data_IF_612493599631
#
_entry.id   IF_612493599631
#
_cell.length_a   1.000
_cell.length_b   1.000
_cell.length_c   1.000
_cell.angle_alpha   90.00
_cell.angle_beta   90.00
_cell.angle_gamma   90.00
#
_symmetry.space_group_name_H-M   'P 1'
#
loop_
_entity.id
_entity.type
_entity.pdbx_description
1 polymer ?
2 non-polymer ?
3 non-polymer ?
4 water ?
#
# COMPACT_ATOMS: atom_id res chain seq x y z
N UNK A 2 -6.18 -2.97 25.57
CA UNK A 2 -6.09 -1.85 24.57
C UNK A 2 -4.68 -1.26 24.45
N UNK A 3 -4.66 -0.22 23.61
CA UNK A 3 -3.52 0.48 23.11
C UNK A 3 -2.71 1.39 24.01
N UNK A 4 -1.45 1.05 24.26
CA UNK A 4 -0.60 2.03 24.94
C UNK A 4 0.40 2.60 23.91
N UNK A 5 0.21 3.85 23.51
CA UNK A 5 1.11 4.45 22.54
C UNK A 5 2.53 4.38 23.05
N UNK A 6 2.76 4.61 24.34
CA UNK A 6 4.11 4.59 24.88
C UNK A 6 4.77 3.22 24.85
N UNK A 7 4.00 2.18 25.10
CA UNK A 7 4.50 0.81 25.05
C UNK A 7 4.81 0.50 23.57
N UNK A 8 3.95 1.01 22.66
CA UNK A 8 4.19 0.78 21.24
C UNK A 8 5.47 1.49 20.82
N UNK A 9 5.67 2.75 21.16
CA UNK A 9 6.86 3.45 20.72
C UNK A 9 8.15 2.85 21.16
N UNK A 10 8.17 2.16 22.31
CA UNK A 10 9.38 1.59 22.89
C UNK A 10 9.78 0.33 22.12
N UNK A 11 8.90 -0.16 21.26
CA UNK A 11 9.31 -1.25 20.37
C UNK A 11 10.06 -0.72 19.14
N UNK A 12 9.95 0.54 18.76
CA UNK A 12 10.53 1.12 17.59
C UNK A 12 11.80 1.89 17.86
N UNK A 13 12.96 1.30 17.58
CA UNK A 13 14.24 1.92 17.84
C UNK A 13 14.48 3.24 17.14
N UNK A 14 13.99 3.43 15.91
CA UNK A 14 14.25 4.68 15.23
C UNK A 14 13.56 5.78 15.97
N UNK A 15 12.50 5.64 16.74
CA UNK A 15 11.84 6.76 17.39
C UNK A 15 12.63 7.39 18.53
N UNK A 16 13.75 6.80 18.94
CA UNK A 16 14.65 7.41 19.94
C UNK A 16 15.72 8.34 19.36
N UNK A 17 15.87 8.29 18.06
CA UNK A 17 16.86 8.98 17.26
C UNK A 17 16.60 10.47 17.37
N UNK A 18 17.65 11.19 17.00
CA UNK A 18 17.68 12.64 16.92
C UNK A 18 18.11 12.99 15.51
N UNK A 19 17.65 14.10 15.02
CA UNK A 19 17.89 14.49 13.64
C UNK A 19 18.23 15.96 13.54
N UNK A 20 19.42 16.32 13.01
CA UNK A 20 19.76 17.76 12.89
C UNK A 20 19.90 18.32 14.31
N UNK A 21 20.38 17.47 15.24
CA UNK A 21 20.48 17.66 16.65
C UNK A 21 19.17 17.66 17.46
N UNK A 22 18.03 17.44 16.78
CA UNK A 22 16.71 17.48 17.40
C UNK A 22 16.04 16.15 17.50
N UNK A 23 15.04 15.99 18.37
CA UNK A 23 14.32 14.73 18.46
C UNK A 23 13.39 14.54 17.26
N UNK A 24 13.62 13.47 16.52
CA UNK A 24 12.86 13.10 15.35
C UNK A 24 11.38 12.99 15.73
N UNK A 25 10.60 13.66 14.88
CA UNK A 25 9.14 13.49 14.90
C UNK A 25 8.88 12.91 13.49
N UNK A 26 8.90 11.60 13.36
CA UNK A 26 8.69 10.92 12.09
C UNK A 26 7.20 10.80 11.72
N UNK A 27 6.77 11.67 10.85
CA UNK A 27 5.44 11.82 10.35
C UNK A 27 5.37 11.45 8.87
N UNK A 28 6.16 10.42 8.46
CA UNK A 28 6.19 10.03 7.06
C UNK A 28 5.97 8.55 6.93
N UNK A 29 5.16 7.93 7.80
CA UNK A 29 4.91 6.47 7.72
C UNK A 29 4.13 6.17 6.46
N UNK A 30 3.36 7.10 5.91
CA UNK A 30 2.70 6.82 4.62
C UNK A 30 3.73 6.46 3.55
N UNK A 31 4.90 7.04 3.44
CA UNK A 31 5.93 6.69 2.50
C UNK A 31 6.55 5.32 2.83
N UNK A 32 6.97 5.06 4.05
CA UNK A 32 7.49 3.81 4.48
C UNK A 32 7.39 3.77 6.01
N UNK A 33 7.06 2.68 6.67
CA UNK A 33 6.89 2.75 8.12
C UNK A 33 8.19 2.38 8.86
N UNK A 34 8.35 2.80 10.12
CA UNK A 34 9.47 2.33 10.95
C UNK A 34 9.16 0.91 11.38
N UNK A 35 10.12 0.05 11.72
CA UNK A 35 9.83 -1.35 12.02
C UNK A 35 10.10 -1.60 13.50
N UNK A 36 9.23 -2.33 14.17
CA UNK A 36 9.43 -2.67 15.58
C UNK A 36 10.61 -3.64 15.62
N UNK A 37 11.29 -3.71 16.80
CA UNK A 37 12.44 -4.60 16.90
C UNK A 37 12.02 -6.04 16.78
N UNK A 38 10.78 -6.42 17.04
CA UNK A 38 10.37 -7.81 16.82
C UNK A 38 10.46 -8.18 15.34
N UNK A 39 10.18 -7.17 14.50
CA UNK A 39 10.30 -7.39 13.06
C UNK A 39 11.74 -7.46 12.64
N UNK A 40 12.51 -6.50 13.06
CA UNK A 40 13.94 -6.47 12.74
C UNK A 40 14.71 -7.72 13.15
N UNK A 41 14.42 -8.17 14.35
CA UNK A 41 15.10 -9.30 14.95
C UNK A 41 14.60 -10.65 14.45
N UNK A 42 13.34 -10.79 14.05
CA UNK A 42 12.86 -12.02 13.47
C UNK A 42 13.64 -12.28 12.19
N UNK A 43 13.92 -11.27 11.38
CA UNK A 43 14.66 -11.39 10.15
C UNK A 43 16.12 -11.75 10.46
N UNK A 44 16.66 -10.95 11.39
CA UNK A 44 18.04 -11.17 11.80
C UNK A 44 18.24 -12.55 12.42
N UNK A 45 17.34 -13.00 13.29
CA UNK A 45 17.50 -14.33 13.86
C UNK A 45 17.46 -15.41 12.80
N UNK A 46 16.55 -15.27 11.86
CA UNK A 46 16.44 -16.22 10.75
C UNK A 46 17.77 -16.29 10.03
N UNK A 47 18.45 -15.18 9.70
CA UNK A 47 19.75 -15.21 9.07
C UNK A 47 20.84 -15.74 9.98
N UNK A 48 20.81 -15.46 11.28
CA UNK A 48 21.86 -15.97 12.18
C UNK A 48 21.83 -17.45 12.51
N UNK A 49 20.68 -18.05 12.41
CA UNK A 49 20.38 -19.40 12.78
C UNK A 49 19.67 -20.38 11.87
N UNK A 50 18.64 -20.08 11.09
CA UNK A 50 18.02 -21.10 10.23
C UNK A 50 18.13 -20.77 8.74
N UNK A 51 19.19 -20.08 8.25
CA UNK A 51 19.19 -19.70 6.86
C UNK A 51 19.52 -20.79 5.87
N UNK A 52 18.69 -20.89 4.83
CA UNK A 52 18.97 -21.81 3.72
C UNK A 52 18.14 -21.44 2.51
N UNK A 53 18.37 -22.13 1.38
CA UNK A 53 17.55 -21.97 0.18
C UNK A 53 16.18 -22.57 0.49
N UNK A 54 15.11 -22.09 -0.09
CA UNK A 54 13.79 -22.57 0.22
C UNK A 54 13.31 -23.31 -1.00
N UNK A 55 14.09 -24.08 -1.74
CA UNK A 55 13.23 -24.58 -2.88
C UNK A 55 12.71 -25.97 -2.63
N UNK A 56 12.13 -26.22 -1.46
CA UNK A 56 11.68 -27.51 -0.94
C UNK A 56 12.89 -28.48 -0.95
N UNK A 57 13.88 -28.15 -0.11
CA UNK A 57 15.10 -28.94 -0.06
C UNK A 57 14.95 -30.10 0.93
N UNK A 58 15.75 -31.11 0.70
CA UNK A 58 15.75 -32.31 1.53
C UNK A 58 16.37 -31.90 2.86
N UNK A 59 17.60 -31.41 2.77
CA UNK A 59 18.25 -31.08 4.05
C UNK A 59 17.36 -30.19 4.91
N UNK A 60 17.53 -30.37 6.21
CA UNK A 60 16.80 -29.81 7.30
C UNK A 60 16.53 -28.33 7.30
N UNK A 61 17.57 -27.50 7.27
CA UNK A 61 17.43 -26.06 7.29
C UNK A 61 16.57 -25.60 6.14
N UNK A 62 16.86 -26.19 4.96
CA UNK A 62 16.12 -25.86 3.76
C UNK A 62 14.67 -26.28 3.89
N UNK A 63 14.44 -27.50 4.39
CA UNK A 63 13.04 -27.91 4.60
C UNK A 63 12.36 -27.00 5.62
N UNK A 64 13.08 -26.68 6.70
CA UNK A 64 12.48 -25.71 7.64
C UNK A 64 12.20 -24.34 7.09
N UNK A 65 13.08 -23.83 6.23
CA UNK A 65 12.93 -22.45 5.73
C UNK A 65 11.73 -22.49 4.83
N UNK A 66 11.60 -23.56 4.03
CA UNK A 66 10.46 -23.69 3.13
C UNK A 66 9.12 -23.62 3.87
N UNK A 67 9.06 -24.31 4.99
CA UNK A 67 7.83 -24.27 5.80
C UNK A 67 7.61 -22.90 6.44
N UNK A 68 8.62 -22.23 6.98
CA UNK A 68 8.43 -20.90 7.57
C UNK A 68 7.81 -19.94 6.55
N UNK A 69 8.32 -20.00 5.31
CA UNK A 69 7.77 -19.23 4.21
C UNK A 69 6.34 -19.58 3.87
N UNK A 70 5.99 -20.88 3.79
CA UNK A 70 4.60 -21.25 3.48
C UNK A 70 3.70 -20.94 4.65
N UNK A 71 4.21 -20.81 5.86
CA UNK A 71 3.43 -20.34 6.99
C UNK A 71 3.14 -18.85 6.89
N UNK A 72 4.09 -18.05 6.39
CA UNK A 72 3.85 -16.62 6.27
C UNK A 72 2.79 -16.42 5.20
N UNK A 73 2.73 -17.26 4.17
CA UNK A 73 1.73 -17.19 3.14
C UNK A 73 0.33 -17.36 3.69
N UNK A 74 0.20 -18.31 4.58
CA UNK A 74 -1.01 -18.68 5.28
C UNK A 74 -1.42 -17.56 6.21
N UNK A 75 -0.46 -17.04 6.98
CA UNK A 75 -0.74 -16.00 7.92
C UNK A 75 -1.21 -14.72 7.25
N UNK A 76 -0.51 -14.38 6.17
CA UNK A 76 -0.95 -13.23 5.36
C UNK A 76 -2.32 -13.50 4.82
N UNK A 77 -2.61 -14.72 4.37
CA UNK A 77 -3.95 -15.02 3.79
C UNK A 77 -5.03 -14.86 4.85
N UNK A 78 -4.76 -15.30 6.07
CA UNK A 78 -5.65 -15.09 7.19
C UNK A 78 -5.80 -13.63 7.57
N UNK A 79 -4.72 -12.86 7.45
CA UNK A 79 -4.79 -11.45 7.83
C UNK A 79 -5.74 -10.68 6.95
N UNK A 80 -5.97 -10.98 5.69
CA UNK A 80 -6.86 -10.32 4.77
C UNK A 80 -8.12 -11.16 4.49
N UNK A 81 -8.22 -12.30 5.17
CA UNK A 81 -9.36 -13.20 5.07
C UNK A 81 -9.53 -13.72 3.66
N UNK A 82 -8.42 -14.08 3.01
CA UNK A 82 -8.55 -14.73 1.72
C UNK A 82 -9.10 -16.11 2.09
N UNK A 83 -9.77 -16.78 1.20
CA UNK A 83 -10.28 -18.13 1.46
C UNK A 83 -9.07 -19.05 1.63
N UNK A 84 -8.02 -18.95 0.79
CA UNK A 84 -6.89 -19.82 1.10
C UNK A 84 -5.52 -19.19 0.89
N UNK A 85 -4.52 -19.90 1.40
CA UNK A 85 -3.14 -19.45 1.29
C UNK A 85 -2.67 -19.41 -0.15
N UNK A 86 -3.25 -20.22 -1.02
CA UNK A 86 -2.88 -20.32 -2.40
C UNK A 86 -3.39 -19.21 -3.30
N UNK A 87 -4.11 -18.27 -2.72
CA UNK A 87 -4.59 -17.11 -3.42
C UNK A 87 -3.63 -15.94 -3.29
N UNK A 88 -2.60 -16.07 -2.47
CA UNK A 88 -1.58 -15.02 -2.28
C UNK A 88 -0.26 -15.29 -3.02
N UNK A 89 0.27 -14.28 -3.70
CA UNK A 89 1.53 -14.41 -4.43
C UNK A 89 2.51 -13.45 -3.74
N UNK A 90 3.73 -13.87 -3.49
CA UNK A 90 4.69 -12.98 -2.80
C UNK A 90 5.32 -12.09 -3.88
N UNK A 91 5.25 -10.75 -3.72
CA UNK A 91 5.79 -9.86 -4.73
C UNK A 91 6.81 -8.94 -4.11
N UNK A 92 7.38 -7.96 -4.79
CA UNK A 92 8.33 -7.06 -4.17
C UNK A 92 7.48 -6.05 -3.40
N UNK A 93 6.25 -5.75 -3.85
CA UNK A 93 5.48 -4.73 -3.19
C UNK A 93 4.27 -4.46 -4.04
N UNK A 94 3.48 -3.45 -3.63
CA UNK A 94 2.26 -3.20 -4.37
C UNK A 94 2.52 -2.97 -5.83
N UNK A 95 3.52 -2.16 -6.16
CA UNK A 95 3.87 -1.83 -7.54
C UNK A 95 4.11 -3.13 -8.29
N UNK A 96 5.03 -3.98 -7.90
CA UNK A 96 5.21 -5.24 -8.65
C UNK A 96 3.91 -6.02 -8.75
N UNK A 97 3.10 -6.07 -7.68
CA UNK A 97 1.85 -6.82 -7.76
C UNK A 97 0.91 -6.35 -8.84
N UNK A 98 0.83 -5.02 -9.05
CA UNK A 98 0.03 -4.43 -10.09
C UNK A 98 0.61 -4.73 -11.43
N UNK A 99 1.89 -4.67 -11.70
CA UNK A 99 2.48 -5.00 -12.97
C UNK A 99 2.25 -6.47 -13.23
N UNK A 100 2.32 -7.35 -12.20
CA UNK A 100 2.08 -8.76 -12.53
C UNK A 100 0.65 -8.94 -13.06
N UNK A 101 -0.37 -8.37 -12.41
CA UNK A 101 -1.75 -8.50 -12.88
C UNK A 101 -1.96 -7.94 -14.27
N UNK A 102 -1.50 -6.72 -14.47
CA UNK A 102 -1.54 -5.99 -15.70
C UNK A 102 -0.98 -6.81 -16.84
N UNK A 103 0.11 -7.52 -16.66
CA UNK A 103 0.71 -8.26 -17.74
C UNK A 103 0.09 -9.63 -17.87
N UNK A 104 0.04 -10.43 -16.82
CA UNK A 104 -0.43 -11.78 -16.81
C UNK A 104 -1.92 -11.89 -17.10
N UNK A 105 -2.69 -11.06 -16.37
CA UNK A 105 -4.12 -11.11 -16.57
C UNK A 105 -4.50 -10.13 -17.69
N UNK A 106 -3.95 -8.93 -17.57
CA UNK A 106 -4.22 -7.90 -18.54
C UNK A 106 -3.97 -8.38 -19.97
N UNK A 107 -2.77 -8.95 -20.26
CA UNK A 107 -2.60 -9.31 -21.66
C UNK A 107 -3.64 -10.28 -22.16
N UNK A 108 -4.16 -11.25 -21.44
CA UNK A 108 -5.07 -12.19 -22.03
C UNK A 108 -6.49 -11.77 -21.79
N UNK A 109 -6.85 -10.56 -21.38
CA UNK A 109 -8.24 -10.30 -21.05
C UNK A 109 -8.66 -8.92 -21.50
N UNK A 110 -7.72 -8.09 -21.90
CA UNK A 110 -8.11 -6.74 -22.34
C UNK A 110 -7.65 -6.60 -23.78
N UNK A 111 -8.61 -6.34 -24.67
CA UNK A 111 -8.27 -6.24 -26.10
C UNK A 111 -8.46 -4.89 -26.68
N UNK A 112 -7.95 -4.73 -27.90
CA UNK A 112 -8.11 -3.49 -28.66
C UNK A 112 -9.58 -3.10 -28.58
N UNK A 113 -9.89 -1.83 -28.34
CA UNK A 113 -11.31 -1.47 -28.19
C UNK A 113 -11.81 -1.65 -26.80
N UNK A 114 -11.15 -2.36 -25.87
CA UNK A 114 -11.75 -2.46 -24.53
C UNK A 114 -11.44 -1.22 -23.72
N UNK A 115 -11.97 -1.17 -22.48
CA UNK A 115 -11.58 -0.05 -21.62
C UNK A 115 -11.35 -0.56 -20.20
N UNK A 116 -10.59 0.20 -19.45
CA UNK A 116 -10.17 -0.07 -18.10
C UNK A 116 -10.45 1.21 -17.34
N UNK A 117 -10.88 1.13 -16.10
CA UNK A 117 -11.18 2.37 -15.39
C UNK A 117 -10.30 2.47 -14.13
N UNK A 118 -9.69 3.61 -13.90
CA UNK A 118 -8.96 3.93 -12.70
C UNK A 118 -9.61 5.22 -12.18
N UNK A 119 -9.11 5.90 -11.18
CA UNK A 119 -9.67 7.13 -10.64
C UNK A 119 -8.59 8.20 -10.69
N UNK A 120 -8.97 9.47 -10.52
CA UNK A 120 -8.06 10.58 -10.62
C UNK A 120 -7.20 10.67 -9.37
N UNK A 121 -7.45 9.96 -8.29
CA UNK A 121 -6.63 9.99 -7.11
C UNK A 121 -5.61 8.87 -7.13
N UNK A 122 -5.53 8.03 -8.19
CA UNK A 122 -4.57 6.95 -8.03
C UNK A 122 -3.14 7.37 -7.86
N UNK A 123 -2.42 6.51 -7.17
CA UNK A 123 -0.96 6.56 -7.11
C UNK A 123 -0.39 6.11 -8.45
N UNK A 124 0.84 6.51 -8.82
CA UNK A 124 1.41 6.09 -10.09
C UNK A 124 1.52 4.59 -10.29
N UNK A 125 1.67 3.80 -9.22
CA UNK A 125 1.69 2.35 -9.27
C UNK A 125 0.34 1.82 -9.81
N UNK A 126 -0.75 2.55 -9.58
CA UNK A 126 -2.05 2.08 -10.10
C UNK A 126 -2.44 2.93 -11.28
N UNK A 127 -1.44 3.31 -12.08
CA UNK A 127 -1.72 4.13 -13.24
C UNK A 127 -0.96 3.60 -14.45
N UNK A 128 0.33 3.69 -14.35
CA UNK A 128 1.39 3.37 -15.26
C UNK A 128 1.31 2.00 -15.82
N UNK A 129 1.17 0.98 -14.99
CA UNK A 129 1.03 -0.37 -15.52
C UNK A 129 -0.19 -0.43 -16.42
N UNK A 130 -1.31 0.19 -16.09
CA UNK A 130 -2.51 0.15 -16.93
C UNK A 130 -2.31 0.97 -18.19
N UNK A 131 -1.60 2.10 -18.09
CA UNK A 131 -1.24 2.88 -19.26
C UNK A 131 -0.43 2.02 -20.22
N UNK A 132 0.57 1.30 -19.70
CA UNK A 132 1.36 0.43 -20.55
C UNK A 132 0.50 -0.66 -21.16
N UNK A 133 -0.43 -1.24 -20.41
CA UNK A 133 -1.28 -2.28 -20.99
C UNK A 133 -2.14 -1.73 -22.13
N UNK A 134 -2.74 -0.54 -21.93
CA UNK A 134 -3.57 0.08 -22.93
C UNK A 134 -2.72 0.35 -24.17
N UNK A 135 -1.51 0.87 -24.07
CA UNK A 135 -0.70 1.06 -25.25
C UNK A 135 -0.45 -0.25 -25.93
N UNK A 136 -0.07 -1.28 -25.20
CA UNK A 136 0.24 -2.54 -25.84
C UNK A 136 -0.97 -3.05 -26.57
N UNK A 137 -2.16 -3.09 -26.03
CA UNK A 137 -3.29 -3.74 -26.65
C UNK A 137 -4.30 -2.83 -27.34
N UNK A 138 -4.20 -1.51 -27.23
CA UNK A 138 -5.21 -0.68 -27.92
C UNK A 138 -6.48 -0.54 -27.16
N UNK A 139 -6.45 -0.42 -25.82
CA UNK A 139 -7.57 -0.25 -24.96
C UNK A 139 -7.50 1.17 -24.40
N UNK A 140 -8.59 1.59 -23.82
CA UNK A 140 -8.76 2.94 -23.34
C UNK A 140 -8.80 2.93 -21.81
N UNK A 141 -8.09 3.90 -21.26
CA UNK A 141 -7.96 4.11 -19.84
C UNK A 141 -8.92 5.21 -19.44
N UNK A 142 -9.98 4.90 -18.72
CA UNK A 142 -10.97 5.90 -18.38
C UNK A 142 -10.79 6.22 -16.92
N UNK A 143 -11.20 7.44 -16.59
CA UNK A 143 -10.94 7.88 -15.20
C UNK A 143 -12.13 8.37 -14.43
N UNK A 144 -12.32 7.90 -13.18
CA UNK A 144 -13.29 8.52 -12.30
C UNK A 144 -12.70 9.81 -11.73
N UNK A 145 -13.34 10.94 -12.03
CA UNK A 145 -12.95 12.27 -11.58
C UNK A 145 -13.14 12.44 -10.08
N UNK A 146 -12.53 13.46 -9.52
CA UNK A 146 -12.60 13.79 -8.13
C UNK A 146 -13.63 14.89 -7.80
N UNK A 147 -14.02 14.96 -6.54
CA UNK A 147 -14.78 16.13 -6.11
C UNK A 147 -13.74 16.91 -5.30
N UNK A 148 -13.90 18.20 -5.16
CA UNK A 148 -13.10 19.10 -4.38
C UNK A 148 -12.65 18.63 -3.01
N UNK A 149 -13.61 18.01 -2.34
CA UNK A 149 -13.40 17.36 -1.06
C UNK A 149 -12.56 16.08 -1.17
N UNK A 150 -12.00 15.64 -2.28
CA UNK A 150 -11.12 14.48 -2.27
C UNK A 150 -11.80 13.15 -2.39
N UNK A 151 -13.10 13.15 -2.64
CA UNK A 151 -13.91 11.97 -2.84
C UNK A 151 -14.18 11.85 -4.35
N UNK A 152 -14.29 10.64 -4.87
CA UNK A 152 -14.64 10.37 -6.26
C UNK A 152 -16.05 10.82 -6.69
N UNK A 153 -16.25 11.33 -7.89
CA UNK A 153 -17.60 11.64 -8.36
C UNK A 153 -18.25 10.33 -8.76
N UNK A 154 -19.01 9.68 -7.90
CA UNK A 154 -19.58 8.40 -8.25
C UNK A 154 -20.68 8.50 -9.30
N UNK A 155 -21.33 9.63 -9.47
CA UNK A 155 -22.34 9.86 -10.50
C UNK A 155 -21.78 9.60 -11.88
N UNK A 156 -20.46 9.67 -12.11
CA UNK A 156 -19.90 9.38 -13.43
C UNK A 156 -19.76 7.94 -13.79
N UNK A 157 -19.95 6.93 -12.93
CA UNK A 157 -19.80 5.54 -13.32
C UNK A 157 -20.66 5.04 -14.46
N UNK A 158 -21.96 5.36 -14.48
CA UNK A 158 -22.87 5.01 -15.55
C UNK A 158 -22.29 5.31 -16.92
N UNK A 159 -21.63 6.42 -17.09
CA UNK A 159 -20.97 6.79 -18.31
C UNK A 159 -19.58 6.15 -18.46
N UNK A 160 -18.91 5.68 -17.41
CA UNK A 160 -17.60 5.06 -17.59
C UNK A 160 -17.74 3.56 -17.76
N UNK A 161 -18.60 2.88 -17.05
CA UNK A 161 -18.80 1.46 -17.16
C UNK A 161 -19.61 1.13 -18.42
N UNK A 162 -19.19 0.17 -19.21
CA UNK A 162 -19.93 -0.24 -20.38
C UNK A 162 -19.60 -1.69 -20.61
N UNK A 163 -19.94 -2.25 -21.75
CA UNK A 163 -19.71 -3.66 -21.98
C UNK A 163 -18.28 -3.92 -22.44
N UNK A 164 -17.52 -2.87 -22.74
CA UNK A 164 -16.12 -3.05 -23.06
C UNK A 164 -15.24 -2.90 -21.80
N UNK A 165 -15.78 -2.51 -20.67
CA UNK A 165 -15.01 -2.33 -19.42
C UNK A 165 -14.52 -3.65 -18.91
N UNK A 166 -13.21 -3.87 -18.87
CA UNK A 166 -12.76 -5.21 -18.46
C UNK A 166 -12.29 -5.10 -17.03
N UNK A 167 -11.91 -3.86 -16.64
CA UNK A 167 -11.39 -3.81 -15.26
C UNK A 167 -11.58 -2.49 -14.58
N UNK A 168 -11.79 -2.48 -13.25
CA UNK A 168 -11.77 -1.28 -12.44
C UNK A 168 -10.53 -1.36 -11.55
N UNK A 169 -9.61 -0.35 -11.57
CA UNK A 169 -8.43 -0.53 -10.66
C UNK A 169 -8.57 0.66 -9.73
N UNK A 170 -8.68 0.43 -8.43
CA UNK A 170 -9.04 1.59 -7.60
C UNK A 170 -8.33 1.48 -6.28
N UNK A 171 -8.09 2.61 -5.68
CA UNK A 171 -7.43 2.57 -4.35
C UNK A 171 -8.47 2.35 -3.26
N UNK A 172 -8.01 1.64 -2.24
CA UNK A 172 -8.80 1.44 -1.05
C UNK A 172 -8.89 2.77 -0.32
N UNK A 173 -7.68 3.24 -0.05
CA UNK A 173 -7.40 4.44 0.74
C UNK A 173 -6.36 5.30 0.01
N UNK A 174 -6.61 6.58 -0.24
CA UNK A 174 -5.68 7.45 -0.94
C UNK A 174 -4.47 7.81 -0.09
N UNK A 175 -3.29 7.92 -0.74
CA UNK A 175 -2.07 8.14 0.04
C UNK A 175 -1.85 9.62 0.30
N UNK A 176 -2.63 10.52 -0.19
CA UNK A 176 -2.50 11.94 -0.16
C UNK A 176 -3.73 12.48 0.52
N UNK A 177 -4.91 12.06 0.09
CA UNK A 177 -6.15 12.57 0.71
C UNK A 177 -6.64 11.85 1.93
N UNK A 178 -6.36 10.58 2.08
CA UNK A 178 -6.75 9.74 3.17
C UNK A 178 -8.21 9.29 3.01
N UNK A 179 -8.80 9.51 1.87
CA UNK A 179 -10.17 9.15 1.56
C UNK A 179 -10.25 7.62 1.51
N UNK A 180 -11.31 7.01 2.00
CA UNK A 180 -11.48 5.58 1.85
C UNK A 180 -12.56 5.40 0.79
N UNK A 181 -12.30 4.77 -0.34
CA UNK A 181 -13.30 4.61 -1.36
C UNK A 181 -14.25 3.51 -0.94
N UNK A 182 -15.50 3.67 -1.35
CA UNK A 182 -16.55 2.69 -1.07
C UNK A 182 -16.44 1.50 -2.00
N UNK A 183 -15.43 0.69 -1.77
CA UNK A 183 -15.06 -0.44 -2.58
C UNK A 183 -16.15 -1.48 -2.78
N UNK A 184 -16.83 -1.87 -1.70
CA UNK A 184 -17.81 -2.94 -1.86
C UNK A 184 -18.92 -2.63 -2.85
N UNK A 185 -19.48 -1.46 -2.81
CA UNK A 185 -20.56 -1.06 -3.68
C UNK A 185 -20.05 -0.89 -5.10
N UNK A 186 -18.85 -0.34 -5.22
CA UNK A 186 -18.20 -0.16 -6.51
C UNK A 186 -17.90 -1.51 -7.15
N UNK A 187 -17.43 -2.49 -6.36
CA UNK A 187 -17.14 -3.82 -6.85
C UNK A 187 -18.45 -4.48 -7.31
N UNK A 188 -19.53 -4.29 -6.52
CA UNK A 188 -20.85 -4.76 -6.92
C UNK A 188 -21.18 -4.28 -8.32
N UNK A 189 -21.07 -3.02 -8.61
CA UNK A 189 -21.31 -2.35 -9.86
C UNK A 189 -20.46 -2.88 -10.99
N UNK A 190 -19.14 -2.93 -10.75
CA UNK A 190 -18.22 -3.41 -11.77
C UNK A 190 -18.59 -4.82 -12.20
N UNK A 191 -18.90 -5.64 -11.21
CA UNK A 191 -19.17 -7.05 -11.46
C UNK A 191 -20.42 -7.26 -12.28
N UNK A 192 -21.38 -6.33 -12.17
CA UNK A 192 -22.59 -6.33 -12.96
C UNK A 192 -22.23 -6.14 -14.42
N UNK A 193 -21.13 -5.50 -14.77
CA UNK A 193 -20.75 -5.38 -16.16
C UNK A 193 -19.79 -6.50 -16.53
N UNK A 194 -19.54 -7.48 -15.68
CA UNK A 194 -18.49 -8.45 -16.03
C UNK A 194 -17.11 -7.86 -15.87
N UNK A 195 -16.93 -6.72 -15.21
CA UNK A 195 -15.54 -6.20 -15.04
C UNK A 195 -14.94 -6.72 -13.75
N UNK A 196 -13.64 -7.03 -13.74
CA UNK A 196 -12.95 -7.39 -12.52
C UNK A 196 -12.49 -6.09 -11.84
N UNK A 197 -12.17 -6.24 -10.55
CA UNK A 197 -11.69 -5.10 -9.79
C UNK A 197 -10.35 -5.38 -9.11
N UNK A 198 -9.34 -4.51 -9.32
CA UNK A 198 -8.08 -4.67 -8.61
C UNK A 198 -8.12 -3.56 -7.56
N UNK A 199 -7.90 -3.95 -6.31
CA UNK A 199 -7.88 -2.97 -5.23
C UNK A 199 -6.43 -2.73 -4.83
N UNK A 200 -6.05 -1.45 -4.89
CA UNK A 200 -4.71 -1.06 -4.43
C UNK A 200 -4.86 -0.81 -2.93
N UNK A 201 -4.40 -1.69 -2.01
CA UNK A 201 -4.65 -1.35 -0.60
C UNK A 201 -3.35 -1.00 0.13
N UNK A 202 -2.38 -0.31 -0.50
CA UNK A 202 -1.16 0.02 0.14
C UNK A 202 -1.33 0.90 1.38
N UNK A 203 -2.37 1.66 1.49
CA UNK A 203 -2.66 2.55 2.60
C UNK A 203 -3.87 2.12 3.40
N UNK A 204 -4.27 0.87 3.24
CA UNK A 204 -5.40 0.37 4.01
C UNK A 204 -4.98 -0.61 5.09
N UNK A 205 -4.08 -1.54 4.83
CA UNK A 205 -3.79 -2.65 5.70
C UNK A 205 -3.24 -2.37 7.08
N UNK A 206 -2.79 -1.16 7.34
CA UNK A 206 -2.22 -0.79 8.60
C UNK A 206 -3.21 -0.01 9.43
N UNK A 207 -4.37 0.40 8.94
CA UNK A 207 -5.28 1.26 9.64
C UNK A 207 -6.53 0.61 10.23
N UNK A 208 -6.95 -0.47 9.64
CA UNK A 208 -8.12 -1.20 10.06
C UNK A 208 -8.12 -2.57 9.42
N UNK A 209 -8.98 -3.46 9.91
CA UNK A 209 -9.07 -4.82 9.37
C UNK A 209 -9.43 -4.83 7.90
N UNK A 210 -9.00 -5.75 7.04
CA UNK A 210 -9.36 -5.75 5.65
C UNK A 210 -9.90 -7.13 5.34
N UNK A 211 -10.99 -7.24 4.58
CA UNK A 211 -11.57 -8.58 4.36
C UNK A 211 -11.94 -8.69 2.91
N UNK A 212 -11.11 -9.39 2.16
CA UNK A 212 -11.21 -9.56 0.73
C UNK A 212 -12.44 -10.36 0.36
N UNK A 213 -12.96 -11.25 1.24
CA UNK A 213 -14.18 -11.97 0.89
C UNK A 213 -15.36 -11.06 1.00
N UNK A 214 -15.44 -10.20 1.99
CA UNK A 214 -16.55 -9.25 2.10
C UNK A 214 -16.44 -8.22 0.98
N UNK A 215 -15.21 -7.85 0.64
CA UNK A 215 -15.01 -6.87 -0.46
C UNK A 215 -15.45 -7.47 -1.79
N UNK A 216 -15.06 -8.74 -1.99
CA UNK A 216 -15.36 -9.39 -3.25
C UNK A 216 -14.47 -8.83 -4.35
N UNK A 217 -13.37 -8.14 -4.04
CA UNK A 217 -12.37 -7.70 -4.99
C UNK A 217 -11.77 -8.94 -5.64
N UNK A 218 -11.39 -8.88 -6.88
CA UNK A 218 -10.73 -9.98 -7.61
C UNK A 218 -9.24 -10.00 -7.41
N UNK A 219 -8.63 -8.81 -7.25
CA UNK A 219 -7.20 -8.69 -6.98
C UNK A 219 -7.02 -7.67 -5.83
N UNK A 220 -6.10 -7.91 -4.88
CA UNK A 220 -5.80 -7.00 -3.81
C UNK A 220 -4.25 -6.99 -3.59
N UNK A 221 -3.67 -5.79 -3.48
CA UNK A 221 -2.23 -5.67 -3.32
C UNK A 221 -1.87 -4.75 -2.20
N UNK A 222 -0.71 -5.03 -1.57
CA UNK A 222 -0.21 -4.17 -0.52
C UNK A 222 1.28 -4.47 -0.30
N UNK A 223 1.96 -3.54 0.39
CA UNK A 223 3.38 -3.74 0.67
C UNK A 223 3.69 -3.94 2.14
N UNK A 224 4.77 -4.66 2.42
CA UNK A 224 5.15 -4.84 3.81
C UNK A 224 5.80 -3.63 4.42
N UNK A 225 6.69 -2.85 3.81
CA UNK A 225 7.36 -1.73 4.44
C UNK A 225 6.45 -0.65 4.98
N UNK A 226 5.22 -0.52 4.51
CA UNK A 226 4.25 0.36 5.12
C UNK A 226 3.50 -0.24 6.29
N UNK A 227 3.58 -1.57 6.37
CA UNK A 227 2.87 -2.26 7.43
C UNK A 227 3.89 -2.75 8.45
N UNK A 228 4.80 -1.84 8.83
CA UNK A 228 5.80 -2.03 9.85
C UNK A 228 6.74 -3.17 9.53
N UNK A 229 6.89 -3.52 8.26
CA UNK A 229 7.74 -4.66 7.90
C UNK A 229 8.92 -4.27 7.06
N UNK A 230 9.70 -5.25 6.66
CA UNK A 230 10.86 -4.97 5.83
C UNK A 230 10.43 -4.49 4.48
N UNK A 231 11.41 -4.08 3.72
CA UNK A 231 11.33 -3.75 2.33
C UNK A 231 11.59 -5.00 1.47
N UNK A 232 11.12 -4.83 0.25
CA UNK A 232 11.34 -5.85 -0.76
C UNK A 232 10.31 -6.95 -0.63
N UNK A 233 9.16 -6.68 -0.06
CA UNK A 233 8.19 -7.79 0.14
C UNK A 233 6.81 -7.20 0.22
N UNK A 234 5.93 -7.87 -0.52
CA UNK A 234 4.58 -7.41 -0.62
C UNK A 234 3.73 -8.61 -1.00
N UNK A 235 2.43 -8.32 -1.07
CA UNK A 235 1.50 -9.43 -1.26
C UNK A 235 0.54 -9.08 -2.39
N UNK A 236 0.31 -10.03 -3.26
CA UNK A 236 -0.73 -9.93 -4.28
C UNK A 236 -1.75 -11.07 -4.04
N UNK A 237 -3.01 -10.77 -3.75
CA UNK A 237 -4.11 -11.68 -3.57
C UNK A 237 -4.98 -11.73 -4.84
N UNK A 238 -5.21 -12.89 -5.44
CA UNK A 238 -6.06 -13.08 -6.58
C UNK A 238 -7.09 -14.15 -6.25
N UNK A 239 -8.34 -13.95 -6.60
CA UNK A 239 -9.31 -15.02 -6.44
C UNK A 239 -8.83 -16.29 -7.11
N UNK A 240 -8.97 -17.39 -6.36
CA UNK A 240 -8.51 -18.69 -6.87
C UNK A 240 -8.88 -18.98 -8.30
N UNK A 241 -10.14 -18.70 -8.68
CA UNK A 241 -10.55 -19.02 -10.04
C UNK A 241 -9.82 -18.15 -11.03
N UNK A 242 -9.62 -16.85 -10.76
CA UNK A 242 -8.83 -16.11 -11.72
C UNK A 242 -7.38 -16.54 -11.64
N UNK A 243 -6.74 -16.68 -10.49
CA UNK A 243 -5.33 -17.02 -10.39
C UNK A 243 -5.01 -18.29 -11.15
N UNK A 244 -5.93 -19.24 -11.07
CA UNK A 244 -5.72 -20.53 -11.75
C UNK A 244 -5.70 -20.44 -13.24
N UNK A 245 -6.24 -19.43 -13.90
CA UNK A 245 -6.13 -19.35 -15.35
C UNK A 245 -5.02 -18.42 -15.78
N UNK A 246 -4.45 -17.62 -14.86
CA UNK A 246 -3.41 -16.69 -15.32
C UNK A 246 -2.16 -17.39 -15.78
N UNK A 247 -1.58 -17.00 -16.90
CA UNK A 247 -0.32 -17.56 -17.36
C UNK A 247 0.81 -16.90 -16.55
N UNK A 248 2.00 -17.48 -16.58
CA UNK A 248 3.11 -16.96 -15.80
C UNK A 248 3.54 -15.59 -16.28
N UNK A 249 4.16 -14.81 -15.38
CA UNK A 249 4.75 -13.52 -15.77
C UNK A 249 6.24 -13.70 -15.77
N UNK A 250 6.94 -13.83 -14.64
CA UNK A 250 8.41 -13.99 -14.74
C UNK A 250 8.72 -15.47 -15.03
N UNK A 251 9.78 -15.78 -15.77
CA UNK A 251 10.04 -17.20 -15.90
C UNK A 251 11.32 -17.58 -15.19
N UNK A 252 11.52 -18.87 -14.92
CA UNK A 252 12.75 -19.31 -14.33
C UNK A 252 12.59 -20.46 -13.37
N UNK A 253 13.57 -20.52 -12.47
CA UNK A 253 13.58 -21.61 -11.48
C UNK A 253 12.32 -21.52 -10.64
N UNK A 254 11.88 -22.67 -10.20
CA UNK A 254 10.82 -22.95 -9.28
C UNK A 254 9.40 -22.77 -9.77
N UNK A 255 9.12 -22.04 -10.82
CA UNK A 255 7.80 -21.79 -11.33
C UNK A 255 7.47 -22.75 -12.48
N UNK A 256 8.40 -23.64 -12.79
CA UNK A 256 8.16 -24.55 -13.90
C UNK A 256 7.86 -25.95 -13.30
N UNK A 257 7.24 -26.78 -14.14
CA UNK A 257 7.02 -28.16 -13.71
C UNK A 257 8.09 -28.93 -14.49
N UNK A 258 8.18 -28.68 -15.79
CA UNK A 258 9.17 -29.33 -16.61
C UNK A 258 9.78 -28.28 -17.54
N UNK A 259 11.04 -28.49 -17.87
CA UNK A 259 11.71 -27.58 -18.80
C UNK A 259 12.41 -28.52 -19.76
N UNK A 260 12.18 -28.37 -21.06
CA UNK A 260 12.80 -29.07 -22.13
C UNK A 260 13.24 -28.04 -23.19
N UNK A 261 14.39 -28.25 -23.81
CA UNK A 261 14.94 -27.41 -24.87
C UNK A 261 14.49 -27.89 -26.24
N UNK A 262 13.74 -28.97 -26.27
CA UNK A 262 13.20 -29.50 -27.51
C UNK A 262 11.70 -29.76 -27.29
N UNK A 263 11.18 -30.04 -26.08
CA UNK A 263 9.73 -30.18 -26.01
C UNK A 263 9.10 -28.97 -25.34
N UNK A 264 9.80 -27.88 -25.04
CA UNK A 264 9.10 -26.75 -24.39
C UNK A 264 9.01 -26.90 -22.90
N UNK A 265 8.35 -25.94 -22.25
CA UNK A 265 8.22 -25.92 -20.77
C UNK A 265 6.78 -25.98 -20.32
N UNK A 266 6.54 -26.60 -19.17
CA UNK A 266 5.26 -26.67 -18.49
C UNK A 266 5.41 -25.97 -17.14
N UNK A 267 4.27 -25.48 -16.61
CA UNK A 267 4.20 -24.67 -15.45
C UNK A 267 3.68 -25.39 -14.23
N UNK A 268 4.05 -24.86 -13.07
CA UNK A 268 3.59 -25.46 -11.82
C UNK A 268 2.31 -24.70 -11.53
N UNK A 269 1.75 -25.00 -10.39
CA UNK A 269 0.47 -24.38 -10.02
C UNK A 269 0.60 -23.05 -9.29
N UNK A 270 -0.55 -22.39 -9.27
CA UNK A 270 -0.74 -21.16 -8.52
C UNK A 270 -0.35 -21.49 -7.11
N UNK A 271 -0.11 -20.59 -6.19
CA UNK A 271 0.68 -19.40 -6.38
C UNK A 271 2.05 -19.57 -6.96
N UNK A 272 2.68 -20.74 -6.90
CA UNK A 272 4.10 -20.94 -7.22
C UNK A 272 4.44 -20.65 -8.65
N UNK A 273 3.52 -20.80 -9.62
CA UNK A 273 3.70 -20.42 -11.00
C UNK A 273 4.14 -18.97 -11.15
N UNK A 274 3.77 -18.04 -10.28
CA UNK A 274 4.06 -16.64 -10.37
C UNK A 274 5.30 -16.19 -9.60
N UNK A 275 6.05 -17.13 -9.02
CA UNK A 275 7.24 -16.76 -8.22
C UNK A 275 8.46 -17.41 -8.83
N UNK A 276 9.28 -16.66 -9.55
CA UNK A 276 10.43 -17.25 -10.21
C UNK A 276 11.76 -16.98 -9.49
N UNK A 277 12.58 -18.00 -9.29
CA UNK A 277 13.84 -17.85 -8.63
C UNK A 277 13.80 -17.68 -7.13
N UNK A 278 14.98 -17.56 -6.51
CA UNK A 278 14.93 -17.43 -5.02
C UNK A 278 14.03 -16.30 -4.59
N UNK A 279 13.13 -16.50 -3.65
CA UNK A 279 12.22 -15.51 -3.06
C UNK A 279 12.99 -14.63 -2.06
N UNK A 280 12.41 -13.51 -1.66
CA UNK A 280 13.12 -12.72 -0.64
C UNK A 280 12.75 -13.40 0.68
N UNK A 281 13.32 -14.55 1.03
CA UNK A 281 13.04 -15.29 2.20
C UNK A 281 13.19 -14.47 3.44
N UNK A 282 14.25 -13.71 3.61
CA UNK A 282 14.39 -12.82 4.79
C UNK A 282 13.27 -11.83 4.91
N UNK A 283 12.84 -11.16 3.85
CA UNK A 283 11.71 -10.26 3.89
C UNK A 283 10.42 -10.98 4.21
N UNK A 284 10.20 -12.22 3.74
CA UNK A 284 9.02 -13.01 4.12
C UNK A 284 8.92 -13.30 5.61
N UNK A 285 10.04 -13.67 6.25
CA UNK A 285 10.06 -13.93 7.70
C UNK A 285 9.70 -12.68 8.44
N UNK A 286 10.29 -11.56 8.00
CA UNK A 286 10.06 -10.27 8.60
C UNK A 286 8.63 -9.86 8.42
N UNK A 287 8.08 -10.08 7.22
CA UNK A 287 6.68 -9.77 7.00
C UNK A 287 5.80 -10.60 7.94
N UNK A 288 6.08 -11.89 8.16
CA UNK A 288 5.27 -12.65 9.12
C UNK A 288 5.37 -12.00 10.52
N UNK A 289 6.57 -11.61 10.94
CA UNK A 289 6.70 -10.94 12.25
C UNK A 289 5.84 -9.68 12.27
N UNK A 290 5.94 -8.85 11.24
CA UNK A 290 5.17 -7.62 11.14
C UNK A 290 3.69 -7.98 11.29
N UNK A 291 3.19 -8.99 10.57
CA UNK A 291 1.77 -9.33 10.68
C UNK A 291 1.41 -9.73 12.09
N UNK A 292 2.26 -10.54 12.75
CA UNK A 292 1.96 -10.91 14.12
C UNK A 292 2.01 -9.69 15.02
N UNK A 293 2.94 -8.79 14.78
CA UNK A 293 2.96 -7.60 15.63
C UNK A 293 1.74 -6.75 15.47
N UNK A 294 1.18 -6.53 14.29
CA UNK A 294 -0.06 -5.74 14.20
C UNK A 294 -1.25 -6.43 14.79
N UNK A 295 -1.38 -7.73 14.54
CA UNK A 295 -2.52 -8.51 15.04
C UNK A 295 -2.59 -8.59 16.55
N UNK A 296 -1.45 -8.53 17.18
CA UNK A 296 -1.35 -8.54 18.62
C UNK A 296 -1.71 -7.14 19.12
N UNK A 297 -1.40 -6.05 18.41
CA UNK A 297 -1.86 -4.76 18.92
C UNK A 297 -3.38 -4.71 18.82
N UNK A 298 -3.92 -5.21 17.69
CA UNK A 298 -5.32 -5.21 17.38
C UNK A 298 -5.60 -4.13 16.35
N UNK A 299 -6.05 -4.44 15.14
CA UNK A 299 -6.26 -3.38 14.16
C UNK A 299 -7.28 -2.41 14.64
N UNK A 300 -8.28 -2.88 15.35
CA UNK A 300 -9.31 -2.03 15.89
C UNK A 300 -8.83 -1.16 17.02
N UNK A 301 -7.82 -1.49 17.81
CA UNK A 301 -7.28 -0.57 18.78
C UNK A 301 -6.42 0.49 18.09
N UNK A 302 -5.73 0.10 17.02
CA UNK A 302 -4.89 0.99 16.26
C UNK A 302 -5.76 2.06 15.60
N UNK A 303 -6.81 1.51 14.96
CA UNK A 303 -7.70 2.39 14.23
C UNK A 303 -8.25 3.47 15.14
N UNK A 304 -8.61 3.03 16.33
CA UNK A 304 -9.15 3.90 17.36
C UNK A 304 -8.17 4.94 17.85
N UNK A 305 -6.94 4.49 18.13
CA UNK A 305 -5.94 5.47 18.57
C UNK A 305 -5.60 6.50 17.50
N UNK A 306 -5.43 5.96 16.29
CA UNK A 306 -5.07 6.76 15.12
C UNK A 306 -6.13 7.77 14.79
N UNK A 307 -7.39 7.39 14.84
CA UNK A 307 -8.56 8.23 14.59
C UNK A 307 -8.68 9.41 15.54
N UNK A 308 -8.38 9.11 16.80
CA UNK A 308 -8.40 10.12 17.84
C UNK A 308 -7.22 11.03 17.67
N UNK A 309 -6.09 10.46 17.20
CA UNK A 309 -4.93 11.30 16.97
C UNK A 309 -5.25 12.24 15.82
N UNK A 310 -5.90 11.72 14.80
CA UNK A 310 -6.27 12.47 13.62
C UNK A 310 -7.22 13.59 14.00
N UNK A 311 -8.16 13.28 14.89
CA UNK A 311 -9.12 14.30 15.32
C UNK A 311 -8.40 15.39 16.10
N UNK A 312 -7.43 15.00 16.91
CA UNK A 312 -6.67 15.96 17.66
C UNK A 312 -5.89 16.87 16.72
N UNK A 313 -5.17 16.24 15.80
CA UNK A 313 -4.44 17.01 14.79
C UNK A 313 -5.29 17.96 14.00
N UNK A 314 -6.45 17.54 13.51
CA UNK A 314 -7.25 18.41 12.63
C UNK A 314 -7.70 19.65 13.36
N UNK A 315 -8.02 19.41 14.62
CA UNK A 315 -8.47 20.46 15.52
C UNK A 315 -7.36 21.41 15.84
N UNK A 316 -6.15 21.09 16.16
CA UNK A 316 -5.05 22.02 16.37
C UNK A 316 -4.60 22.77 15.14
N UNK A 317 -4.68 22.09 13.98
CA UNK A 317 -4.24 22.74 12.74
C UNK A 317 -5.15 23.89 12.35
N UNK A 318 -6.31 23.96 12.93
CA UNK A 318 -7.31 25.00 12.79
C UNK A 318 -6.73 26.34 13.22
N UNK A 319 -5.75 26.36 14.10
CA UNK A 319 -5.10 27.58 14.48
C UNK A 319 -3.79 27.86 13.76
N UNK A 320 -3.57 27.23 12.62
CA UNK A 320 -2.42 27.58 11.78
C UNK A 320 -3.08 28.50 10.75
N UNK A 321 -2.59 29.72 10.55
CA UNK A 321 -3.13 30.62 9.58
C UNK A 321 -2.77 30.24 8.16
N UNK A 322 -3.64 30.49 7.21
CA UNK A 322 -3.50 30.26 5.78
C UNK A 322 -3.16 28.84 5.35
N UNK A 323 -3.68 27.87 6.07
CA UNK A 323 -3.44 26.47 5.77
C UNK A 323 -4.51 25.90 4.85
N UNK A 324 -4.09 25.33 3.73
CA UNK A 324 -5.03 24.62 2.89
C UNK A 324 -4.91 23.12 3.13
N UNK A 325 -6.01 22.50 3.55
CA UNK A 325 -6.06 21.04 3.65
C UNK A 325 -6.68 20.42 2.40
N UNK A 326 -6.27 19.17 2.05
CA UNK A 326 -6.89 18.59 0.85
C UNK A 326 -7.41 17.22 1.27
N UNK A 327 -8.65 16.94 0.87
CA UNK A 327 -9.20 15.64 1.25
C UNK A 327 -10.39 15.79 2.17
N UNK A 328 -11.06 14.68 2.46
CA UNK A 328 -12.26 14.68 3.28
C UNK A 328 -11.93 14.80 4.75
N UNK A 329 -12.89 15.23 5.53
CA UNK A 329 -12.73 15.37 6.97
C UNK A 329 -12.56 14.03 7.68
N UNK A 330 -13.18 13.00 7.10
CA UNK A 330 -13.01 11.67 7.67
C UNK A 330 -11.75 10.96 7.21
N UNK A 331 -10.77 11.61 6.61
CA UNK A 331 -9.52 11.05 6.17
C UNK A 331 -8.84 10.12 7.14
N UNK A 332 -8.21 9.10 6.58
CA UNK A 332 -7.45 8.14 7.32
C UNK A 332 -5.93 8.35 7.09
N UNK A 333 -5.16 8.22 8.18
CA UNK A 333 -3.73 8.20 8.10
C UNK A 333 -2.91 9.40 7.77
N UNK A 334 -3.20 10.15 6.71
CA UNK A 334 -2.37 11.25 6.28
C UNK A 334 -3.18 12.56 6.20
N UNK A 335 -2.40 13.64 6.28
CA UNK A 335 -2.98 14.98 6.23
C UNK A 335 -2.20 15.71 5.15
N UNK A 336 -2.79 16.06 4.05
CA UNK A 336 -2.13 16.69 2.91
C UNK A 336 -2.45 18.18 3.00
N UNK A 337 -1.47 19.06 2.88
CA UNK A 337 -1.75 20.48 3.08
C UNK A 337 -0.76 21.39 2.38
N UNK A 338 -1.12 22.65 2.29
CA UNK A 338 -0.23 23.71 1.78
C UNK A 338 -0.36 24.87 2.76
N UNK A 339 0.77 25.57 2.96
CA UNK A 339 0.79 26.67 3.91
C UNK A 339 0.80 27.99 3.16
N UNK A 340 -0.26 28.79 3.25
CA UNK A 340 -0.26 30.05 2.50
C UNK A 340 0.22 29.89 1.07
N UNK A 341 1.17 30.67 0.58
CA UNK A 341 1.68 30.54 -0.77
C UNK A 341 3.08 29.93 -0.79
N UNK A 342 3.61 29.54 0.37
CA UNK A 342 4.95 28.95 0.30
C UNK A 342 4.89 27.63 -0.45
N UNK A 343 5.96 27.38 -1.21
CA UNK A 343 6.04 26.11 -1.92
C UNK A 343 6.22 25.05 -0.84
N UNK A 344 5.58 23.90 -1.05
CA UNK A 344 5.66 22.82 -0.05
C UNK A 344 7.11 22.45 0.26
N UNK A 345 7.95 22.48 -0.74
CA UNK A 345 9.34 22.20 -0.62
C UNK A 345 9.96 23.06 0.49
N UNK A 346 9.63 24.37 0.59
CA UNK A 346 10.20 25.21 1.63
C UNK A 346 9.61 24.87 2.96
N UNK A 347 8.31 24.66 3.01
CA UNK A 347 7.60 24.23 4.22
C UNK A 347 8.18 22.95 4.78
N UNK A 348 8.39 21.91 3.94
CA UNK A 348 9.05 20.71 4.43
C UNK A 348 10.52 20.87 4.77
N UNK A 349 11.27 21.77 4.07
CA UNK A 349 12.63 22.00 4.57
C UNK A 349 12.55 22.67 5.93
N UNK A 350 11.69 23.61 6.29
CA UNK A 350 11.72 24.18 7.64
C UNK A 350 11.33 23.13 8.64
N UNK A 351 10.30 22.35 8.28
CA UNK A 351 9.88 21.30 9.19
C UNK A 351 11.00 20.33 9.43
N UNK A 352 11.69 19.91 8.37
CA UNK A 352 12.79 18.96 8.53
C UNK A 352 13.85 19.46 9.51
N UNK A 353 14.17 20.74 9.32
CA UNK A 353 15.14 21.52 10.10
C UNK A 353 14.64 21.67 11.52
N UNK A 354 13.34 21.55 11.81
CA UNK A 354 12.86 21.39 13.15
C UNK A 354 12.86 19.93 13.64
N UNK A 355 13.40 18.94 12.97
CA UNK A 355 13.40 17.53 13.36
C UNK A 355 12.10 16.79 12.97
N UNK A 356 11.26 17.39 12.17
CA UNK A 356 9.97 16.88 11.78
C UNK A 356 10.01 16.36 10.36
N UNK A 357 9.81 15.03 10.24
CA UNK A 357 9.87 14.42 8.89
C UNK A 357 8.49 14.36 8.24
N UNK A 358 8.21 15.04 7.15
CA UNK A 358 6.94 15.01 6.46
C UNK A 358 7.32 14.76 4.99
N UNK A 359 6.35 14.44 4.14
CA UNK A 359 6.76 14.19 2.76
C UNK A 359 6.27 15.43 1.99
N UNK A 360 7.02 15.92 1.07
CA UNK A 360 6.57 17.05 0.28
C UNK A 360 6.80 16.71 -1.19
N UNK A 361 5.93 17.14 -2.09
CA UNK A 361 6.00 16.87 -3.50
C UNK A 361 4.65 16.49 -4.09
N UNK A 362 4.65 15.67 -5.11
CA UNK A 362 3.53 15.20 -5.85
C UNK A 362 3.13 13.83 -5.29
N UNK A 363 3.92 13.24 -4.39
CA UNK A 363 3.53 12.00 -3.72
C UNK A 363 3.25 10.86 -4.65
N UNK A 365 1.60 11.01 -7.25
CA UNK A 365 0.20 11.19 -7.67
C UNK A 365 0.04 12.52 -8.40
N UNK A 366 0.71 12.67 -9.54
CA UNK A 366 0.64 13.92 -10.33
C UNK A 366 -0.72 14.34 -10.79
N UNK A 367 -1.55 13.40 -11.20
CA UNK A 367 -2.92 13.72 -11.62
C UNK A 367 -3.73 14.27 -10.50
N UNK A 368 -3.49 13.97 -9.24
CA UNK A 368 -4.22 14.50 -8.09
C UNK A 368 -3.72 15.87 -7.75
N UNK A 369 -2.43 16.18 -7.94
CA UNK A 369 -1.93 17.51 -7.77
C UNK A 369 -2.59 18.42 -8.81
N UNK A 370 -2.60 17.94 -10.06
CA UNK A 370 -3.17 18.65 -11.17
C UNK A 370 -4.62 18.99 -10.90
N UNK A 371 -5.37 18.05 -10.33
CA UNK A 371 -6.75 18.29 -10.03
C UNK A 371 -6.89 19.48 -9.09
N UNK A 372 -5.96 19.63 -8.16
CA UNK A 372 -6.01 20.68 -7.20
C UNK A 372 -5.29 21.94 -7.67
N UNK A 373 -4.69 21.79 -8.84
CA UNK A 373 -3.95 22.85 -9.50
C UNK A 373 -2.84 23.34 -8.58
N UNK A 374 -2.06 22.38 -8.11
CA UNK A 374 -0.87 22.71 -7.32
C UNK A 374 0.18 21.75 -7.88
N UNK A 375 1.44 22.18 -7.92
CA UNK A 375 2.51 21.30 -8.38
C UNK A 375 2.86 20.24 -7.33
N UNK A 376 2.59 20.57 -6.06
CA UNK A 376 2.96 19.77 -4.93
C UNK A 376 2.19 20.13 -3.68
N UNK A 377 2.32 19.33 -2.66
CA UNK A 377 1.74 19.43 -1.38
C UNK A 377 2.75 18.82 -0.36
N UNK A 378 2.48 19.17 0.87
CA UNK A 378 3.17 18.68 2.03
C UNK A 378 2.29 17.59 2.61
N UNK A 379 2.84 16.62 3.31
CA UNK A 379 1.88 15.62 3.81
C UNK A 379 2.42 15.06 5.12
N UNK A 380 1.61 15.00 6.14
CA UNK A 380 1.95 14.35 7.39
C UNK A 380 1.27 13.00 7.61
N UNK A 381 1.97 11.95 8.05
CA UNK A 381 1.33 10.72 8.39
C UNK A 381 1.14 10.67 9.90
N UNK A 382 -0.04 10.20 10.34
CA UNK A 382 -0.22 10.10 11.79
C UNK A 382 -0.46 8.61 12.09
N UNK A 383 0.61 7.85 12.30
CA UNK A 383 0.46 6.41 12.53
C UNK A 383 0.33 6.06 14.01
N UNK A 384 0.32 4.75 14.29
CA UNK A 384 0.02 4.25 15.61
C UNK A 384 1.07 4.59 16.64
N UNK A 385 2.28 4.88 16.23
CA UNK A 385 3.35 5.27 17.11
C UNK A 385 3.46 6.79 17.16
N UNK A 386 2.58 7.58 16.56
CA UNK A 386 2.78 9.02 16.66
C UNK A 386 2.00 9.57 17.82
N UNK A 387 2.44 10.73 18.31
CA UNK A 387 1.87 11.34 19.51
C UNK A 387 1.31 12.74 19.33
N UNK A 388 0.58 13.17 20.36
CA UNK A 388 -0.04 14.50 20.44
C UNK A 388 1.06 15.56 20.43
N UNK A 389 2.11 15.17 21.15
CA UNK A 389 3.28 16.06 21.21
C UNK A 389 3.86 16.20 19.83
N UNK A 390 4.06 15.16 19.01
CA UNK A 390 4.53 15.34 17.64
C UNK A 390 3.57 16.21 16.83
N UNK A 391 2.27 16.07 17.09
CA UNK A 391 1.32 16.94 16.42
C UNK A 391 1.52 18.39 16.79
N UNK A 392 1.74 18.66 18.06
CA UNK A 392 1.93 20.02 18.55
C UNK A 392 3.13 20.65 17.91
N UNK A 393 4.19 19.85 17.76
CA UNK A 393 5.42 20.38 17.13
C UNK A 393 5.15 20.73 15.69
N UNK A 394 4.29 19.93 15.03
CA UNK A 394 3.95 20.22 13.65
C UNK A 394 3.26 21.60 13.57
N UNK A 395 2.22 21.82 14.33
CA UNK A 395 1.41 23.03 14.39
C UNK A 395 2.26 24.25 14.71
N UNK A 396 3.03 24.12 15.79
CA UNK A 396 3.97 25.18 16.14
C UNK A 396 4.93 25.52 15.01
N UNK A 397 5.58 24.49 14.45
CA UNK A 397 6.47 24.69 13.30
C UNK A 397 5.78 25.37 12.13
N UNK A 398 4.50 25.05 11.89
CA UNK A 398 3.83 25.66 10.73
C UNK A 398 3.56 27.12 11.04
N UNK A 399 3.17 27.38 12.29
CA UNK A 399 2.95 28.78 12.72
C UNK A 399 4.21 29.62 12.61
N UNK A 400 5.35 29.03 13.01
CA UNK A 400 6.60 29.76 12.89
C UNK A 400 7.03 29.94 11.44
N UNK A 401 6.73 28.93 10.64
CA UNK A 401 7.15 29.02 9.24
C UNK A 401 6.35 30.18 8.65
N UNK A 402 5.08 30.21 9.03
CA UNK A 402 4.21 31.28 8.64
C UNK A 402 4.71 32.67 9.01
N UNK A 403 4.97 32.88 10.30
CA UNK A 403 5.48 34.15 10.75
C UNK A 403 6.75 34.59 10.02
N UNK A 404 7.67 33.69 9.83
CA UNK A 404 8.95 34.03 9.26
C UNK A 404 8.93 34.29 7.79
N UNK A 405 8.19 33.51 7.04
CA UNK A 405 8.17 33.61 5.58
C UNK A 405 7.02 34.48 5.11
N UNK A 406 6.04 34.73 5.94
CA UNK A 406 4.90 35.54 5.52
C UNK A 406 5.04 37.05 5.41
#
# INVERSE_FOLDING_TARGET
MIFSVDKVRADFPVLSREVNGLPLAYLDSAASAQKPSQVIDAEAEFYRHGYAAVHRGIHTLSAQATEKMENVRKRASLFINARSAEELVFVRGTTEGINLVANSWGNSNVRAGDNIIISQMEHHANIVPWQMLCARVGAELRVIPLNPDGTLQLETLPTLFDEKTRLLAITHVSNVLGTENPLAEMITLAHQHGAKVLVDGAQAVMHHPVDVQALDCDFYVFSGHKLYGPTGIGILYVKEALLQEMPPWEGGGSMIATVSLSEGTTWTKAPWRFEAGTPNTGGIIGLGAALEYVSALGLNNIAEYEQNLMHYALSQLESVPDLTLYGPQNRLGVIAFNLGKHHAYDVGSFLDNYGIAVRTGHHXAMPLMAYYNVPAMCRASLAMYNTHEEVDRLVTGLQRIHRLLG
#
